data_IF_706015972050
#
_entry.id   IF_706015972050
#
_cell.length_a   1.000
_cell.length_b   1.000
_cell.length_c   1.000
_cell.angle_alpha   90.00
_cell.angle_beta   90.00
_cell.angle_gamma   90.00
#
_symmetry.space_group_name_H-M   'P 1'
#
loop_
_entity.id
_entity.type
_entity.pdbx_description
1 polymer ?
#
# COMPACT_ATOMS: atom_id res chain seq x y z
N UNK A 1 8.09 2.20 -10.59
CA UNK A 1 7.31 2.25 -9.43
C UNK A 1 6.52 1.52 -9.39
N UNK A 2 5.79 0.88 -8.61
CA UNK A 2 4.47 0.54 -9.00
C UNK A 2 3.70 0.63 -7.43
N UNK A 3 2.32 0.63 -7.76
CA UNK A 3 1.26 0.87 -6.07
C UNK A 3 0.13 -0.30 -6.39
N UNK A 4 -0.63 -0.28 -5.16
CA UNK A 4 -1.48 -1.34 -4.92
C UNK A 4 -2.87 -0.40 -5.75
N UNK A 5 -3.59 -1.72 -6.48
CA UNK A 5 -5.14 -0.95 -6.88
C UNK A 5 -5.77 -0.63 -5.98
N UNK A 6 -5.77 -1.19 -4.60
CA UNK A 6 -6.25 -0.30 -3.49
C UNK A 6 -6.36 0.92 -2.99
N UNK A 7 -4.82 1.63 -3.62
CA UNK A 7 -4.36 3.05 -3.15
C UNK A 7 -5.23 3.82 -4.11
N UNK A 8 -5.69 3.17 -5.28
CA UNK A 8 -6.70 4.21 -6.15
C UNK A 8 -7.93 4.79 -5.90
N UNK A 9 -8.24 4.06 -4.68
CA UNK A 9 -9.76 4.59 -4.08
C UNK A 9 -9.44 5.28 -3.05
N UNK A 10 -8.25 5.07 -1.92
CA UNK A 10 -7.93 5.58 -0.56
C UNK A 10 -7.26 6.87 -1.17
N UNK A 11 -6.90 7.35 -1.91
CA UNK A 11 -6.65 8.77 -2.69
C UNK A 11 -7.90 9.58 -2.70
N UNK A 12 -8.85 9.14 -2.92
CA UNK A 12 -9.66 9.71 -3.48
C UNK A 12 -11.05 10.41 -2.53
N UNK A 13 -10.73 11.86 -2.44
CA UNK A 13 -11.77 12.22 -1.56
C UNK A 13 -11.83 13.69 -2.67
N UNK A 14 -13.26 14.42 -1.44
CA UNK A 14 -13.51 15.85 -2.61
C UNK A 14 -12.54 16.60 -2.85
N UNK A 15 -11.82 17.10 -2.52
CA UNK A 15 -10.54 17.91 -2.82
C UNK A 15 -9.52 17.70 -3.45
N UNK A 16 -9.80 16.32 -4.08
CA UNK A 16 -8.47 15.75 -5.11
C UNK A 16 -8.47 16.23 -6.62
N UNK A 17 -7.14 16.84 -6.95
CA UNK A 17 -7.01 17.11 -8.35
C UNK A 17 -7.31 15.96 -9.04
N UNK A 18 -8.34 15.83 -9.19
CA UNK A 18 -8.31 14.26 -10.54
C UNK A 18 -7.64 14.08 -11.49
N UNK A 19 -7.70 15.13 -12.44
CA UNK A 19 -6.01 14.83 -13.70
C UNK A 19 -5.26 14.82 -13.10
N UNK A 20 -4.56 15.76 -12.34
CA UNK A 20 -3.12 15.31 -11.98
C UNK A 20 -3.14 14.28 -11.26
N UNK A 21 -4.12 13.59 -10.57
CA UNK A 21 -3.80 11.69 -10.18
C UNK A 21 -4.07 11.30 -11.15
N UNK A 22 -4.59 11.51 -11.97
CA UNK A 22 -4.83 10.22 -13.26
C UNK A 22 -3.54 10.27 -14.39
N UNK A 23 -2.91 11.76 -14.25
CA UNK A 23 -1.55 11.22 -15.37
C UNK A 23 -0.64 10.80 -14.14
N UNK A 24 -0.35 10.99 -12.99
CA UNK A 24 0.50 10.52 -11.97
C UNK A 24 0.09 8.97 -12.19
N UNK A 25 -0.92 8.26 -12.07
CA UNK A 25 -1.33 6.68 -12.40
C UNK A 25 -0.86 6.69 -13.24
N UNK A 26 -0.93 7.44 -14.59
CA UNK A 26 -0.54 6.68 -15.85
C UNK A 26 0.90 6.58 -16.35
N UNK A 27 1.76 6.82 -15.33
CA UNK A 27 3.30 6.94 -15.21
C UNK A 27 3.68 5.98 -14.22
N UNK A 28 2.99 5.05 -13.16
CA UNK A 28 3.34 3.59 -12.21
C UNK A 28 2.38 2.79 -12.71
N UNK A 29 3.21 1.41 -12.23
CA UNK A 29 2.39 0.20 -12.63
C UNK A 29 1.61 0.15 -11.25
N UNK A 30 0.04 -0.02 -11.56
CA UNK A 30 -0.89 -0.61 -10.55
C UNK A 30 -1.22 -1.88 -10.56
N UNK A 31 -1.13 -2.75 -9.83
CA UNK A 31 -0.75 -4.02 -9.41
C UNK A 31 -2.53 -4.04 -8.78
N UNK A 32 -2.91 -5.47 -9.41
CA UNK A 32 -3.67 -5.68 -8.66
C UNK A 32 -4.00 -6.32 -7.27
N UNK A 33 -5.36 -6.23 -6.30
CA UNK A 33 -5.41 -7.17 -5.31
C UNK A 33 -5.82 -8.44 -5.41
N UNK A 34 -4.87 -9.35 -5.82
CA UNK A 34 -5.52 -10.88 -5.87
C UNK A 34 -5.58 -11.42 -4.89
N UNK A 35 -6.01 -12.56 -4.90
CA UNK A 35 -6.56 -13.37 -3.47
C UNK A 35 -5.40 -14.08 -2.86
N UNK A 36 -4.22 -14.41 -3.06
CA UNK A 36 -2.86 -13.90 -2.32
C UNK A 36 -2.11 -12.93 -1.78
N UNK A 37 -2.85 -11.91 -2.63
CA UNK A 37 -1.97 -10.86 -1.98
C UNK A 37 -3.15 -9.99 -0.40
N UNK A 38 -4.37 -10.41 -0.62
CA UNK A 38 -5.60 -10.34 0.23
C UNK A 38 -5.13 -11.26 1.23
N UNK A 39 -4.47 -12.50 1.22
CA UNK A 39 -4.00 -13.16 2.28
C UNK A 39 -3.01 -13.24 2.73
N UNK A 40 -2.29 -12.40 2.12
CA UNK A 40 -0.99 -12.15 2.79
C UNK A 40 -1.07 -10.50 3.63
N UNK A 41 -1.90 -10.11 3.02
CA UNK A 41 -2.32 -8.45 4.08
C UNK A 41 -2.72 -9.27 5.07
N UNK A 42 -4.07 -9.75 5.11
CA UNK A 42 -4.67 -10.33 6.09
C UNK A 42 -3.50 -11.09 7.16
N UNK A 43 -2.29 -12.33 6.63
CA UNK A 43 -1.66 -12.13 7.84
C UNK A 43 -0.23 -10.76 8.09
N UNK A 44 -0.32 -9.81 7.52
CA UNK A 44 0.48 -8.51 8.19
C UNK A 44 -0.51 -8.12 9.45
N UNK A 45 -1.95 -8.36 9.20
CA UNK A 45 -2.61 -7.72 10.41
C UNK A 45 -2.49 -8.36 11.27
N UNK A 46 -2.70 -9.83 11.35
CA UNK A 46 -2.73 -10.80 12.38
C UNK A 46 -1.70 -10.63 12.85
N UNK A 47 -0.29 -10.42 12.52
CA UNK A 47 1.19 -10.00 12.99
C UNK A 47 1.40 -9.65 13.75
N UNK A 48 0.85 -8.04 13.20
CA UNK A 48 0.84 -6.64 13.96
C UNK A 48 -0.05 -6.32 14.77
N UNK A 49 -0.91 -7.53 15.05
CA UNK A 49 -2.24 -7.10 15.88
C UNK A 49 -3.55 -6.04 15.10
N UNK A 50 -3.26 -6.09 14.46
CA UNK A 50 -4.45 -4.61 13.64
C UNK A 50 -5.46 -5.16 13.35
N UNK A 51 -6.28 -4.38 13.16
CA UNK A 51 -8.27 -4.90 12.41
C UNK A 51 -7.54 -4.30 11.34
N UNK A 52 -8.40 -5.12 10.19
CA UNK A 52 -8.42 -4.79 9.06
C UNK A 52 -9.66 -3.71 8.50
N UNK A 53 -10.33 -3.91 9.08
CA UNK A 53 -11.67 -2.47 9.15
C UNK A 53 -10.61 -0.72 9.20
N UNK A 54 -9.51 -0.63 9.90
CA UNK A 54 -9.09 0.07 10.05
C UNK A 54 -7.88 0.25 9.09
N UNK A 55 -7.43 -0.96 8.59
CA UNK A 55 -5.69 -1.02 7.91
C UNK A 55 -5.70 -1.63 6.54
N UNK A 56 -7.07 -2.32 6.26
CA UNK A 56 -6.81 -2.80 5.12
C UNK A 56 -6.24 -2.77 4.04
N UNK A 57 -5.99 -1.28 3.45
CA UNK A 57 -5.39 -0.36 2.25
C UNK A 57 -4.05 -0.56 2.57
N UNK A 58 -3.69 -0.37 3.93
CA UNK A 58 -2.38 -0.57 4.15
C UNK A 58 -1.63 -1.51 4.24
N UNK A 59 -2.42 -2.22 4.67
CA UNK A 59 -2.05 -4.05 4.58
C UNK A 59 -2.32 -4.78 3.00
N UNK A 60 -2.70 -4.14 2.25
CA UNK A 60 -3.29 -4.53 0.82
C UNK A 60 -1.72 -3.60 0.26
N UNK A 61 -0.97 -2.40 -0.09
CA UNK A 61 -0.39 -1.90 0.02
C UNK A 61 1.16 -2.58 0.32
N UNK A 62 0.66 -2.96 1.06
CA UNK A 62 2.06 -3.47 1.86
C UNK A 62 2.51 -4.95 1.79
N UNK A 63 1.06 -5.67 1.66
CA UNK A 63 1.56 -6.64 0.43
C UNK A 63 1.84 -7.19 -0.43
N UNK A 64 0.98 -5.92 -1.54
CA UNK A 64 1.90 -5.71 -2.74
C UNK A 64 3.45 -4.90 -3.09
N UNK A 65 4.02 -4.59 -1.77
CA UNK A 65 4.91 -4.23 -1.92
C UNK A 65 5.95 -5.36 -1.95
N UNK A 66 5.46 -6.07 -0.61
CA UNK A 66 6.24 -7.30 -0.50
C UNK A 66 6.39 -8.15 -1.18
N UNK A 67 5.10 -8.81 -1.90
CA UNK A 67 5.57 -9.00 -3.59
C UNK A 67 6.02 -8.84 -4.33
N UNK A 68 6.32 -7.77 -4.46
CA UNK A 68 7.78 -7.21 -5.63
C UNK A 68 8.84 -7.41 -5.56
N UNK A 69 9.54 -7.73 -6.75
CA UNK A 69 11.10 -8.54 -6.57
C UNK A 69 12.33 -7.16 -5.92
N UNK A 70 13.03 -8.32 -5.18
CA UNK A 70 13.76 -7.54 -3.94
C UNK A 70 13.16 -6.71 -3.00
N UNK A 71 14.95 -5.97 -2.30
CA UNK A 71 14.24 -5.04 -1.00
C UNK A 71 13.17 -4.07 -1.19
N UNK A 72 11.69 -3.96 -0.88
CA UNK A 72 10.66 -2.96 -0.69
C UNK A 72 11.40 -1.38 -0.41
N UNK A 73 10.93 -0.28 -0.85
CA UNK A 73 11.13 0.76 -0.56
C UNK A 73 9.70 1.32 -0.98
N UNK A 74 9.37 1.56 0.54
CA UNK A 74 7.73 2.20 0.21
C UNK A 74 7.83 3.37 0.75
N UNK A 75 7.28 4.64 0.10
CA UNK A 75 7.49 6.35 -0.17
C UNK A 75 5.72 6.38 0.73
N UNK A 76 5.30 7.30 1.28
CA UNK A 76 4.31 7.92 1.98
C UNK A 76 4.31 9.27 2.35
N UNK A 77 2.98 9.89 2.74
CA UNK A 77 2.96 11.04 3.85
C UNK A 77 2.72 10.42 4.90
N UNK A 78 2.64 9.43 5.46
CA UNK A 78 2.49 8.44 6.99
C UNK A 78 2.89 7.41 6.54
N UNK A 79 4.00 7.47 8.02
CA UNK A 79 4.64 6.12 7.64
C UNK A 79 4.08 4.85 8.53
N UNK A 80 3.54 5.80 9.75
CA UNK A 80 3.10 4.81 10.74
C UNK A 80 2.40 3.57 11.14
N UNK A 81 1.81 3.40 9.90
CA UNK A 81 0.88 2.26 9.96
C UNK A 81 1.83 1.36 9.23
N UNK A 82 2.35 1.82 8.22
CA UNK A 82 3.51 0.95 6.91
C UNK A 82 4.66 0.51 7.51
N UNK A 83 4.97 0.84 8.77
CA UNK A 83 6.04 0.46 9.57
C UNK A 83 5.36 -0.74 10.75
N UNK A 84 4.48 -0.22 11.23
CA UNK A 84 3.65 -1.28 12.13
C UNK A 84 3.23 -2.21 11.05
N UNK A 85 3.25 -2.18 9.77
CA UNK A 85 2.94 -3.67 8.83
C UNK A 85 3.72 -4.24 8.45
N UNK A 86 4.86 -3.78 7.65
CA UNK A 86 6.37 -4.33 7.27
C UNK A 86 6.89 -4.68 8.57
N UNK A 87 7.58 -3.87 9.56
CA UNK A 87 8.51 -4.18 10.23
C UNK A 87 9.57 -4.08 9.28
N UNK A 88 10.67 -4.97 9.32
CA UNK A 88 11.71 -5.12 8.74
C UNK A 88 12.09 -5.36 7.11
N UNK A 89 10.91 -5.84 7.17
CA UNK A 89 10.61 -6.39 5.61
C UNK A 89 10.53 -5.42 4.33
N UNK A 90 10.34 -4.36 4.96
CA UNK A 90 10.16 -3.48 3.94
C UNK A 90 10.72 -1.93 4.25
N UNK A 91 11.82 -1.18 3.73
CA UNK A 91 11.99 0.64 4.10
C UNK A 91 11.14 1.32 3.88
N UNK A 92 10.82 1.97 4.51
CA UNK A 92 9.32 3.15 4.93
C UNK A 92 10.17 4.63 5.04
N UNK A 93 9.92 5.36 3.72
CA UNK A 93 10.67 6.54 3.73
C UNK A 93 8.99 7.94 3.64
N UNK A 94 9.05 8.66 4.17
CA UNK A 94 8.58 10.02 4.52
C UNK A 94 8.27 11.11 3.15
N UNK A 95 7.81 11.16 2.71
CA UNK A 95 8.00 12.04 1.39
C UNK A 95 7.10 13.26 1.78
#
# INVERSE_FOLDING_TARGET
>A
MITSAATLVEVIHPRINRPASEWTVSRIVVEPVTEPIARHAASLLAKAGLHGHQYAIDAMLSATALAAAGPATILTSDPDDLVKLCGSAATVIKI
#
